data_IF_900724860706
#
_entry.id   IF_900724860706
#
_cell.length_a   1.000
_cell.length_b   1.000
_cell.length_c   1.000
_cell.angle_alpha   90.00
_cell.angle_beta   90.00
_cell.angle_gamma   90.00
#
_symmetry.space_group_name_H-M   'P 1'
#
loop_
_entity.id
_entity.type
_entity.pdbx_description
1 polymer ?
#
# COMPACT_ATOMS: atom_id res chain seq x y z
N UNK A 1 8.27 31.44 0.57
CA UNK A 1 7.54 31.39 1.04
C UNK A 1 7.77 30.17 2.61
N UNK A 2 7.45 31.02 3.83
CA UNK A 2 7.61 30.13 5.08
C UNK A 2 6.83 28.96 5.36
N UNK A 3 5.98 29.32 4.99
CA UNK A 3 4.56 28.54 5.35
C UNK A 3 3.36 27.91 4.26
N UNK A 4 2.92 26.79 4.16
CA UNK A 4 2.36 26.36 3.09
C UNK A 4 1.00 25.46 3.47
N UNK A 5 -0.17 24.98 3.33
CA UNK A 5 -1.00 24.87 3.46
C UNK A 5 -1.33 23.69 2.20
N UNK A 6 -1.09 22.51 2.47
CA UNK A 6 -1.83 21.36 1.70
C UNK A 6 -3.42 20.87 2.04
N UNK A 7 -4.06 21.22 0.94
CA UNK A 7 -5.68 20.07 1.38
C UNK A 7 -6.11 19.17 0.50
N UNK A 8 -6.39 18.50 0.88
CA UNK A 8 -6.18 17.04 0.21
C UNK A 8 -7.88 17.04 -0.30
N UNK A 9 -7.76 16.91 -1.90
CA UNK A 9 -9.30 17.09 -2.79
C UNK A 9 -10.29 16.41 -2.55
N UNK A 10 -9.84 14.83 -2.03
CA UNK A 10 -11.27 13.91 -1.89
C UNK A 10 -11.66 14.26 -0.47
N UNK A 11 -10.74 14.86 0.67
CA UNK A 11 -11.21 15.02 1.90
C UNK A 11 -10.60 16.27 2.35
N UNK A 12 -11.42 17.31 2.10
CA UNK A 12 -11.18 18.73 2.34
C UNK A 12 -10.80 19.27 3.99
N UNK A 13 -11.32 18.13 5.04
CA UNK A 13 -11.09 18.43 6.24
C UNK A 13 -9.60 17.89 6.87
N UNK A 14 -9.24 16.72 5.55
CA UNK A 14 -7.55 16.74 6.23
C UNK A 14 -6.54 17.80 5.73
N UNK A 15 -6.15 18.60 6.22
CA UNK A 15 -4.68 19.27 5.40
C UNK A 15 -3.68 19.06 6.86
N UNK A 16 -2.26 19.31 5.55
CA UNK A 16 -0.94 19.55 5.85
C UNK A 16 -0.53 21.06 5.96
N UNK A 17 0.21 21.38 7.36
CA UNK A 17 1.13 22.88 7.33
C UNK A 17 2.47 22.73 6.70
N UNK A 18 3.30 22.79 6.34
CA UNK A 18 3.91 23.38 6.32
C UNK A 18 4.86 24.43 6.57
N UNK A 19 5.91 24.14 7.71
CA UNK A 19 7.12 25.42 7.79
C UNK A 19 8.43 25.19 7.80
N UNK A 20 9.28 26.33 7.22
CA UNK A 20 10.48 26.13 7.19
C UNK A 20 10.62 27.57 7.38
N UNK A 21 11.44 26.95 8.62
CA UNK A 21 12.65 28.04 9.53
C UNK A 21 14.06 28.00 9.37
N UNK A 22 14.50 28.18 8.81
CA UNK A 22 16.02 27.95 8.39
C UNK A 22 16.54 26.79 8.01
N UNK A 23 16.48 25.81 8.87
CA UNK A 23 17.22 24.33 8.62
C UNK A 23 15.95 23.46 9.33
N UNK A 24 14.86 24.46 9.83
CA UNK A 24 14.12 22.72 10.55
C UNK A 24 12.50 23.22 9.36
N UNK A 25 12.10 22.13 9.66
CA UNK A 25 10.97 21.98 8.95
C UNK A 25 9.75 21.49 10.06
N UNK A 26 8.76 22.30 10.13
CA UNK A 26 7.69 21.89 11.03
C UNK A 26 6.85 21.31 9.74
N UNK A 27 5.91 19.59 10.62
CA UNK A 27 5.15 19.26 9.81
C UNK A 27 3.79 18.98 10.69
N UNK A 28 2.45 20.05 10.65
CA UNK A 28 1.44 19.79 11.37
C UNK A 28 0.22 19.21 10.66
N UNK A 29 -0.45 17.92 10.89
CA UNK A 29 -1.39 18.21 10.14
C UNK A 29 -2.86 17.82 11.01
N UNK A 30 -4.01 18.28 10.71
CA UNK A 30 -5.17 18.97 10.94
C UNK A 30 -6.11 18.23 10.29
N UNK A 31 -7.25 17.92 11.21
CA UNK A 31 -8.51 17.24 11.08
C UNK A 31 -9.79 18.52 11.74
N UNK A 32 -10.55 18.37 10.52
CA UNK A 32 -11.51 19.30 11.01
C UNK A 32 -11.19 20.98 11.86
N UNK A 33 -10.34 21.29 11.13
CA UNK A 33 -9.29 22.29 11.84
C UNK A 33 -9.17 22.29 13.26
N UNK A 34 -8.77 21.26 13.69
CA UNK A 34 -7.97 20.99 14.85
C UNK A 34 -6.40 19.69 14.49
N UNK A 35 -5.27 20.26 15.12
CA UNK A 35 -4.22 19.95 15.35
C UNK A 35 -4.07 18.73 15.74
N UNK A 36 -4.11 17.40 15.23
CA UNK A 36 -3.57 16.18 15.22
C UNK A 36 -2.35 16.09 15.74
N UNK A 37 -1.34 16.24 15.41
CA UNK A 37 0.14 16.44 15.56
C UNK A 37 1.24 18.14 15.01
N UNK A 38 2.33 17.65 15.14
CA UNK A 38 3.29 18.48 15.23
C UNK A 38 4.74 17.86 15.19
N UNK A 39 5.54 17.86 14.22
CA UNK A 39 6.79 17.15 13.97
C UNK A 39 7.74 17.94 13.32
N UNK A 40 8.82 18.33 14.10
CA UNK A 40 9.78 18.93 13.65
C UNK A 40 11.27 18.24 12.84
N UNK A 41 12.09 18.68 12.25
CA UNK A 41 12.95 17.97 11.61
C UNK A 41 13.90 18.97 11.36
N UNK A 42 15.01 18.64 11.81
CA UNK A 42 16.57 19.16 11.87
C UNK A 42 17.14 18.64 10.86
N UNK A 43 17.98 19.40 9.91
CA UNK A 43 18.02 19.38 8.97
C UNK A 43 20.15 20.15 8.78
N UNK A 44 20.93 18.99 7.77
CA UNK A 44 22.19 19.39 8.03
C UNK A 44 22.79 21.09 7.79
N UNK A 45 22.01 21.84 6.72
CA UNK A 45 21.84 22.95 6.29
C UNK A 45 19.87 23.23 5.57
N UNK A 46 20.16 24.64 5.27
CA UNK A 46 18.86 25.22 4.83
C UNK A 46 18.62 24.74 3.20
N UNK A 47 19.77 24.68 2.71
CA UNK A 47 19.18 23.83 1.16
C UNK A 47 18.88 22.46 1.12
N UNK A 48 19.37 21.84 2.00
CA UNK A 48 18.88 20.29 2.54
C UNK A 48 17.25 20.12 2.78
N UNK A 49 17.14 21.33 4.06
CA UNK A 49 15.69 21.57 4.26
C UNK A 49 15.19 21.95 2.96
N UNK A 50 14.91 23.06 2.31
CA UNK A 50 14.52 23.74 1.33
C UNK A 50 14.09 23.01 0.14
N UNK A 51 15.00 22.01 0.15
CA UNK A 51 14.75 20.68 -1.01
C UNK A 51 13.45 19.39 -0.56
N UNK A 52 14.67 19.32 0.67
CA UNK A 52 12.84 18.47 1.60
C UNK A 52 11.45 18.57 1.45
N UNK A 53 11.35 20.31 1.61
CA UNK A 53 10.35 21.01 1.76
C UNK A 53 9.72 20.79 0.51
N UNK A 54 10.18 21.05 -0.73
CA UNK A 54 9.81 20.97 -1.98
C UNK A 54 9.34 19.64 -2.51
N UNK A 55 10.08 18.60 -2.24
CA UNK A 55 9.87 17.17 -2.46
C UNK A 55 9.28 16.59 -1.73
N UNK A 56 8.59 17.19 -0.52
CA UNK A 56 7.33 16.79 -0.23
C UNK A 56 6.14 17.23 -0.29
N UNK A 57 5.90 18.83 -0.24
CA UNK A 57 5.02 19.56 -1.63
C UNK A 57 4.67 18.60 -2.83
N UNK A 58 5.59 18.17 -3.47
CA UNK A 58 5.84 17.21 -4.80
C UNK A 58 5.06 15.82 -4.40
N UNK A 59 5.84 15.06 -3.17
CA UNK A 59 4.85 13.79 -2.85
C UNK A 59 3.48 13.97 -2.86
N UNK A 60 3.05 14.58 -2.28
CA UNK A 60 1.63 15.53 -1.37
C UNK A 60 0.90 15.84 -2.62
N UNK A 61 1.36 16.17 -3.66
CA UNK A 61 0.80 17.01 -5.10
C UNK A 61 0.20 15.40 -5.77
N UNK A 62 1.18 14.68 -6.10
CA UNK A 62 0.88 13.08 -6.07
C UNK A 62 -0.27 12.65 -5.75
N UNK A 63 -0.42 12.83 -4.43
CA UNK A 63 -1.18 12.19 -3.72
C UNK A 63 -2.69 12.74 -3.66
N UNK A 64 -3.02 13.91 -4.38
CA UNK A 64 -4.27 14.62 -4.67
C UNK A 64 -4.04 15.36 -3.36
N UNK A 65 -3.01 16.24 -3.04
CA UNK A 65 -3.50 17.47 -2.72
C UNK A 65 -2.82 18.65 -2.85
N UNK A 66 -3.10 19.74 -3.07
CA UNK A 66 -3.03 21.02 -3.54
C UNK A 66 -2.83 21.97 -2.42
N UNK A 67 -1.66 22.93 -2.78
CA UNK A 67 -1.32 24.29 -1.98
C UNK A 67 -2.54 24.98 -2.12
N UNK A 68 -3.23 25.32 -0.89
CA UNK A 68 -4.56 26.11 -0.97
C UNK A 68 -4.63 27.20 -1.51
N UNK A 69 -3.15 27.84 -1.74
CA UNK A 69 -3.33 29.35 -2.94
C UNK A 69 -3.27 28.86 -4.35
N UNK A 70 -3.16 27.61 -4.73
CA UNK A 70 -3.36 27.44 -5.91
C UNK A 70 -4.52 26.62 -6.64
N UNK A 71 -5.30 26.04 -5.54
CA UNK A 71 -6.48 25.10 -5.93
C UNK A 71 -6.90 23.83 -6.38
N UNK A 72 -7.73 23.45 -6.65
CA UNK A 72 -7.95 21.57 -6.51
C UNK A 72 -7.50 21.08 -7.50
N UNK A 73 -7.15 22.23 -8.76
CA UNK A 73 -6.31 21.43 -10.18
C UNK A 73 -5.22 21.50 -10.54
N UNK A 74 -4.19 21.94 -9.12
CA UNK A 74 -3.11 22.24 -9.39
C UNK A 74 -2.74 20.02 -9.06
N UNK A 75 -3.49 19.65 -8.31
CA UNK A 75 -2.79 18.23 -8.11
C UNK A 75 -2.86 17.24 -9.49
N UNK A 76 -4.07 17.68 -10.58
CA UNK A 76 -4.12 17.08 -11.61
C UNK A 76 -3.39 17.48 -12.29
N UNK A 77 -2.78 18.86 -12.30
CA UNK A 77 -1.64 19.22 -13.52
C UNK A 77 -0.75 18.52 -13.38
N UNK A 78 -0.07 18.66 -11.73
CA UNK A 78 1.34 18.07 -11.92
C UNK A 78 1.32 16.27 -11.80
N UNK A 79 0.23 15.65 -11.66
CA UNK A 79 0.07 13.93 -11.59
C UNK A 79 -0.03 14.09 -13.11
N UNK A 80 -0.58 14.90 -14.29
CA UNK A 80 -0.25 14.79 -15.69
C UNK A 80 0.80 15.33 -16.09
N UNK A 81 1.54 16.58 -15.43
CA UNK A 81 3.40 16.93 -15.83
C UNK A 81 4.11 15.70 -15.81
N UNK A 82 3.50 14.75 -14.19
CA UNK A 82 4.42 14.24 -14.07
C UNK A 82 4.59 12.62 -14.87
N UNK A 83 3.53 12.28 -15.41
CA UNK A 83 3.14 10.88 -16.42
C UNK A 83 3.62 11.43 -17.63
N UNK A 84 3.92 12.49 -18.07
CA UNK A 84 4.24 12.56 -19.58
C UNK A 84 5.78 12.90 -19.49
N UNK A 85 6.32 13.80 -18.65
CA UNK A 85 7.90 14.22 -18.24
C UNK A 85 8.94 13.69 -17.57
N UNK A 86 8.53 12.16 -17.45
CA UNK A 86 9.71 11.58 -16.20
C UNK A 86 9.66 10.07 -17.07
N UNK A 87 9.54 9.75 -18.62
CA UNK A 87 9.86 8.58 -19.30
C UNK A 87 11.20 7.84 -19.11
N UNK A 88 12.02 9.70 -19.38
CA UNK A 88 13.80 9.55 -19.57
C UNK A 88 14.43 8.92 -17.92
N UNK A 89 13.29 9.46 -16.63
CA UNK A 89 13.89 8.79 -15.48
C UNK A 89 13.32 7.34 -15.08
N UNK A 90 12.78 6.58 -15.91
CA UNK A 90 12.37 5.22 -16.13
C UNK A 90 13.67 4.37 -16.03
N UNK A 91 14.69 4.05 -15.53
CA UNK A 91 15.34 3.06 -15.70
C UNK A 91 15.05 2.33 -16.29
N UNK A 92 15.87 1.30 -17.43
CA UNK A 92 16.11 -0.23 -18.27
C UNK A 92 15.37 -0.98 -17.02
N UNK A 93 14.77 -1.89 -17.95
CA UNK A 93 13.50 -3.23 -17.10
C UNK A 93 14.61 -4.23 -16.22
N UNK A 94 15.91 -3.47 -16.14
CA UNK A 94 16.98 -4.33 -15.04
C UNK A 94 16.57 -3.76 -13.87
N UNK A 95 16.33 -4.32 -12.85
CA UNK A 95 16.14 -4.08 -11.25
C UNK A 95 17.34 -3.36 -10.75
N UNK A 96 16.56 -1.98 -10.33
CA UNK A 96 17.86 -1.05 -9.71
C UNK A 96 18.73 -1.18 -8.69
N UNK A 97 19.93 -0.59 -8.44
CA UNK A 97 20.73 -1.62 -7.59
C UNK A 97 20.40 -0.85 -6.22
N UNK A 98 21.01 -1.61 -5.45
CA UNK A 98 20.89 -1.01 -4.26
C UNK A 98 21.64 0.56 -3.92
N UNK A 99 22.91 0.44 -4.74
CA UNK A 99 23.74 1.85 -4.42
C UNK A 99 22.96 2.64 -4.99
N UNK A 100 21.96 2.66 -5.93
CA UNK A 100 21.08 3.61 -6.75
C UNK A 100 19.99 4.44 -6.02
N UNK A 101 19.24 3.37 -5.41
CA UNK A 101 18.32 3.31 -4.32
C UNK A 101 19.10 4.63 -3.35
N UNK A 102 20.10 4.18 -2.84
CA UNK A 102 20.77 4.85 -1.85
C UNK A 102 21.13 6.45 -1.95
N UNK A 103 21.52 6.75 -3.24
CA UNK A 103 21.87 7.99 -4.38
C UNK A 103 20.24 8.50 -4.49
N UNK A 104 19.82 7.79 -4.52
CA UNK A 104 18.17 8.63 -5.21
C UNK A 104 17.88 8.93 -3.44
N UNK A 105 17.53 8.14 -2.52
CA UNK A 105 17.61 8.86 -1.23
C UNK A 105 18.34 9.88 -0.66
N UNK A 106 19.63 10.34 -0.78
CA UNK A 106 20.55 11.30 -0.37
C UNK A 106 20.16 12.24 -1.20
N UNK A 107 19.86 12.18 -2.61
CA UNK A 107 19.58 13.31 -3.84
C UNK A 107 18.07 13.60 -3.50
N UNK A 108 17.57 12.99 -2.18
CA UNK A 108 16.01 13.38 -2.31
C UNK A 108 15.04 13.26 -3.92
N UNK A 109 15.64 12.48 -4.49
CA UNK A 109 14.69 12.23 -5.50
C UNK A 109 13.43 11.30 -5.53
N UNK A 110 12.58 11.85 -5.44
CA UNK A 110 11.31 11.63 -5.37
C UNK A 110 10.67 10.55 -6.82
N UNK A 111 11.13 12.09 -7.87
CA UNK A 111 10.51 11.93 -9.15
C UNK A 111 11.07 10.27 -9.67
N UNK A 112 12.14 10.31 -9.41
CA UNK A 112 12.86 8.59 -9.62
C UNK A 112 12.04 7.56 -9.13
N UNK A 113 11.86 7.57 -7.93
CA UNK A 113 10.82 6.42 -6.94
C UNK A 113 9.35 6.51 -7.64
N UNK A 114 8.34 7.51 -7.85
CA UNK A 114 7.19 7.13 -8.95
C UNK A 114 7.73 7.04 -9.82
N UNK A 115 8.72 7.35 -10.82
CA UNK A 115 9.19 6.91 -11.93
C UNK A 115 9.05 5.15 -12.24
N UNK A 116 9.39 4.67 -10.99
CA UNK A 116 10.02 2.90 -11.06
C UNK A 116 9.28 2.58 -10.05
N UNK A 117 8.04 3.07 -9.93
CA UNK A 117 7.14 2.44 -8.48
C UNK A 117 6.98 0.88 -8.88
N UNK A 118 6.63 0.90 -10.45
CA UNK A 118 6.34 -0.95 -10.91
C UNK A 118 7.34 -1.84 -11.52
N UNK A 119 8.93 -1.10 -11.62
CA UNK A 119 9.91 -1.71 -11.55
C UNK A 119 10.04 -2.83 -10.73
N UNK A 120 10.38 -4.15 -11.46
CA UNK A 120 10.47 -5.46 -10.87
C UNK A 120 11.68 -5.53 -9.87
N UNK A 121 11.39 -5.25 -8.70
CA UNK A 121 12.26 -5.81 -7.78
C UNK A 121 13.06 -4.29 -6.83
N UNK A 122 12.56 -3.62 -6.97
CA UNK A 122 12.91 -2.01 -6.22
C UNK A 122 12.08 -2.41 -4.49
N UNK A 123 10.72 -3.27 -4.55
CA UNK A 123 10.21 -3.58 -3.70
C UNK A 123 10.61 -4.81 -2.35
N UNK A 124 11.87 -5.65 -3.42
CA UNK A 124 12.33 -6.39 -2.59
C UNK A 124 13.59 -5.95 -2.16
N UNK A 125 14.71 -4.76 -2.67
CA UNK A 125 15.49 -3.92 -2.12
C UNK A 125 15.13 -3.53 -1.07
N UNK A 126 13.94 -2.09 -1.36
CA UNK A 126 13.75 -1.71 -0.01
C UNK A 126 13.45 -2.80 1.25
N UNK A 127 13.11 -3.75 1.13
CA UNK A 127 13.08 -4.73 2.15
C UNK A 127 14.01 -5.49 2.44
N UNK A 128 15.10 -5.47 1.88
CA UNK A 128 16.62 -6.11 2.40
C UNK A 128 17.25 -5.78 3.08
N UNK A 129 17.56 -6.48 4.12
CA UNK A 129 19.20 -6.15 5.02
C UNK A 129 20.31 -6.86 4.36
N UNK A 130 20.19 -7.46 2.89
CA UNK A 130 21.33 -8.21 2.52
C UNK A 130 22.38 -7.35 2.23
N UNK A 131 22.05 -6.09 1.73
CA UNK A 131 22.88 -4.88 0.94
C UNK A 131 23.50 -4.25 1.96
N UNK A 132 22.96 -3.69 3.04
CA UNK A 132 22.95 -2.73 3.72
C UNK A 132 21.65 -2.89 4.72
N UNK A 133 21.56 -0.96 5.44
CA UNK A 133 19.86 -1.40 5.76
C UNK A 133 18.95 -1.32 4.87
N UNK A 134 18.10 -2.02 5.13
CA UNK A 134 16.69 -1.63 4.03
C UNK A 134 16.35 -0.40 3.54
N UNK A 135 15.76 0.06 2.99
CA UNK A 135 15.84 1.63 2.61
C UNK A 135 14.97 2.38 3.01
N UNK A 136 14.14 1.89 3.31
CA UNK A 136 13.06 2.70 5.16
C UNK A 136 13.91 3.22 5.86
N UNK A 137 14.66 2.37 6.89
CA UNK A 137 15.70 2.40 7.42
C UNK A 137 16.46 3.70 7.10
N UNK A 138 16.94 3.20 5.95
CA UNK A 138 18.28 4.28 5.40
C UNK A 138 17.65 5.59 5.11
N UNK A 139 16.30 5.59 4.75
CA UNK A 139 15.86 7.33 4.74
C UNK A 139 14.73 7.62 5.56
N UNK A 140 14.89 6.67 6.51
CA UNK A 140 14.68 7.17 8.15
C UNK A 140 15.80 8.43 8.58
N UNK A 141 16.85 7.74 8.87
CA UNK A 141 18.10 8.06 9.53
C UNK A 141 18.20 10.00 9.06
N UNK A 142 18.39 10.14 8.05
CA UNK A 142 18.78 11.21 6.96
C UNK A 142 17.45 12.14 7.08
N UNK A 143 16.22 11.78 7.53
CA UNK A 143 14.77 12.26 7.56
C UNK A 143 14.71 12.94 6.13
N UNK A 144 14.43 11.45 5.17
CA UNK A 144 14.29 12.16 3.83
C UNK A 144 12.68 11.71 4.09
N UNK A 145 12.01 12.40 5.05
CA UNK A 145 10.15 12.48 5.18
C UNK A 145 9.41 11.55 3.84
N UNK A 146 9.43 13.22 2.89
CA UNK A 146 8.99 12.86 2.06
C UNK A 146 8.67 11.34 1.20
N UNK A 147 10.50 10.45 1.02
CA UNK A 147 10.83 8.98 0.43
C UNK A 147 10.19 8.28 1.69
N UNK A 148 10.10 8.69 2.59
CA UNK A 148 9.96 7.81 4.04
C UNK A 148 8.28 7.52 3.71
N UNK A 149 7.48 8.93 3.73
CA UNK A 149 5.84 8.42 3.17
C UNK A 149 5.37 7.81 1.48
N UNK A 150 6.16 8.47 0.77
CA UNK A 150 6.32 7.62 -0.64
C UNK A 150 6.16 6.06 -0.53
N UNK A 151 7.43 5.76 0.39
CA UNK A 151 7.80 4.51 0.58
C UNK A 151 6.72 3.52 1.44
N UNK A 152 6.00 4.40 2.53
CA UNK A 152 5.09 3.75 3.43
C UNK A 152 3.60 3.82 2.36
N UNK A 153 3.49 4.45 1.48
CA UNK A 153 2.29 4.56 0.77
C UNK A 153 2.01 3.57 -0.46
N UNK A 154 3.12 3.28 -0.84
CA UNK A 154 3.25 2.52 -2.44
C UNK A 154 3.72 1.63 -2.36
N UNK A 155 4.90 1.16 -1.47
CA UNK A 155 6.08 -0.25 -1.93
C UNK A 155 5.29 -0.90 -0.57
N UNK A 156 5.59 -2.32 -0.74
CA UNK A 156 5.31 -3.13 -0.08
C UNK A 156 6.64 -3.10 0.88
N UNK A 157 6.26 -3.04 2.07
CA UNK A 157 7.32 -2.92 3.14
C UNK A 157 7.04 -4.24 4.23
N UNK A 158 8.31 -4.53 4.67
CA UNK A 158 8.57 -6.10 5.67
C UNK A 158 8.81 -5.08 6.76
N UNK A 159 7.80 -5.23 7.87
CA UNK A 159 7.88 -4.18 9.40
C UNK A 159 9.02 -5.10 10.04
N UNK A 160 8.98 -5.98 10.03
CA UNK A 160 9.94 -7.10 11.15
C UNK A 160 11.43 -6.73 10.21
N UNK A 161 11.72 -6.26 9.13
CA UNK A 161 12.96 -5.90 9.05
C UNK A 161 13.74 -5.38 9.84
N UNK A 162 14.83 -5.89 10.32
CA UNK A 162 16.11 -4.99 11.05
C UNK A 162 17.44 -4.80 10.21
N UNK A 163 17.66 -3.72 10.76
CA UNK A 163 19.23 -3.19 10.31
C UNK A 163 20.00 -3.90 10.81
N UNK A 164 21.23 -3.27 10.65
CA UNK A 164 22.67 -3.78 10.96
C UNK A 164 22.57 -4.22 12.40
N UNK A 165 22.04 -3.48 13.42
CA UNK A 165 21.55 -3.25 14.73
C UNK A 165 20.53 -4.22 15.75
N UNK A 166 19.98 -4.81 14.62
CA UNK A 166 19.05 -5.84 15.03
C UNK A 166 17.56 -4.56 15.11
N UNK A 167 17.69 -3.03 14.88
CA UNK A 167 16.40 -2.29 14.64
C UNK A 167 15.54 -2.34 13.47
N UNK A 168 14.39 -2.20 13.78
CA UNK A 168 13.45 -2.44 12.67
C UNK A 168 13.08 -0.76 12.54
N UNK A 169 12.56 -0.37 11.71
CA UNK A 169 12.09 0.86 10.90
C UNK A 169 11.22 1.48 11.83
N UNK A 170 10.22 0.73 12.59
CA UNK A 170 9.24 1.04 13.60
C UNK A 170 10.28 2.01 14.81
N UNK A 171 11.07 0.57 15.42
CA UNK A 171 12.10 1.07 16.18
C UNK A 171 12.72 2.37 16.22
N UNK A 172 13.56 2.63 15.16
CA UNK A 172 14.03 3.89 14.94
C UNK A 172 12.64 4.79 15.42
N UNK A 173 11.47 4.61 14.56
CA UNK A 173 11.13 6.28 14.95
C UNK A 173 10.27 6.80 16.26
N UNK A 174 10.04 4.74 17.09
CA UNK A 174 9.64 4.87 18.07
C UNK A 174 10.59 5.43 19.37
N UNK A 175 11.64 4.87 18.81
CA UNK A 175 12.73 5.22 20.15
C UNK A 175 12.95 7.15 19.75
N UNK A 176 12.87 7.44 18.76
CA UNK A 176 12.92 9.10 18.38
C UNK A 176 11.70 9.46 18.35
N UNK A 177 10.58 9.18 19.33
CA UNK A 177 8.93 9.61 19.64
C UNK A 177 8.90 11.11 18.08
N UNK A 178 9.24 10.26 17.33
CA UNK A 178 8.71 11.00 16.19
C UNK A 178 7.20 10.80 15.97
N UNK A 179 6.46 12.06 15.86
CA UNK A 179 4.73 11.88 16.14
C UNK A 179 4.38 11.75 14.59
N UNK A 180 5.12 11.94 13.86
CA UNK A 180 4.33 12.21 12.40
C UNK A 180 4.91 10.88 11.54
N UNK A 181 5.45 10.47 11.46
CA UNK A 181 6.30 9.16 10.94
C UNK A 181 5.86 7.88 11.31
N UNK A 182 5.86 8.19 13.43
CA UNK A 182 4.70 7.01 13.50
C UNK A 182 3.30 7.12 13.75
N UNK A 183 2.61 8.31 13.28
CA UNK A 183 0.75 8.23 12.91
C UNK A 183 1.37 7.52 11.48
N UNK A 184 1.82 7.84 10.62
CA UNK A 184 2.05 7.36 9.50
C UNK A 184 2.39 6.00 9.06
N UNK A 185 2.81 5.45 9.71
CA UNK A 185 3.33 3.91 10.18
C UNK A 185 2.44 3.15 11.21
N UNK A 186 1.49 3.81 12.14
CA UNK A 186 0.03 3.01 12.09
C UNK A 186 -1.05 3.37 11.52
N UNK A 187 -1.17 4.32 10.35
CA UNK A 187 -1.79 4.43 9.14
C UNK A 187 -1.96 3.87 8.42
N UNK A 188 -0.66 3.41 8.15
CA UNK A 188 -0.27 2.16 6.81
C UNK A 188 0.12 0.88 6.95
N UNK A 189 0.69 0.53 8.22
CA UNK A 189 0.83 -1.17 8.69
C UNK A 189 0.27 -1.41 10.05
N UNK A 190 -0.84 -2.50 9.05
CA UNK A 190 -1.99 -2.48 9.71
C UNK A 190 -1.52 -3.52 10.81
N UNK A 191 -0.79 -4.50 10.99
CA UNK A 191 -0.30 -5.41 12.04
C UNK A 191 1.24 -5.09 12.77
N UNK A 192 1.26 -3.63 13.47
CA UNK A 192 2.21 -3.27 13.84
C UNK A 192 2.26 -3.64 15.33
N UNK A 193 1.10 -4.54 15.92
CA UNK A 193 1.13 -4.77 17.45
C UNK A 193 -0.26 -5.08 17.32
N UNK A 194 -0.61 -5.18 18.83
CA UNK A 194 -1.95 -5.38 18.86
C UNK A 194 -2.98 -3.79 19.38
N UNK A 195 -4.31 -4.21 19.66
CA UNK A 195 -4.62 -2.82 19.89
C UNK A 195 -4.30 -2.31 21.17
N UNK A 196 -3.85 -3.35 21.96
CA UNK A 196 -3.43 -2.12 23.68
C UNK A 196 -1.98 -2.16 23.02
N UNK A 197 -0.84 -2.19 22.21
CA UNK A 197 0.30 -1.97 21.67
C UNK A 197 -0.14 -0.55 21.21
N UNK A 198 -0.91 -1.04 20.38
CA UNK A 198 -1.41 0.57 18.87
C UNK A 198 -1.74 1.51 20.04
N UNK A 199 -2.57 1.40 20.87
CA UNK A 199 -3.13 2.56 22.05
C UNK A 199 -1.88 2.98 22.98
N UNK A 200 -0.81 2.27 23.36
CA UNK A 200 0.15 2.85 24.03
C UNK A 200 0.89 3.45 23.00
N UNK A 201 1.23 2.97 21.65
CA UNK A 201 2.02 3.66 20.72
C UNK A 201 1.42 5.21 20.87
N UNK A 202 0.08 5.15 20.38
CA UNK A 202 -0.23 6.40 20.29
C UNK A 202 -0.22 7.63 21.41
N UNK A 203 -0.29 7.01 22.57
CA UNK A 203 -0.22 7.78 23.78
C UNK A 203 1.26 8.12 24.08
N UNK A 204 2.06 7.61 23.24
CA UNK A 204 3.61 7.78 23.89
C UNK A 204 3.85 8.59 22.81
N UNK A 205 3.64 8.69 21.55
CA UNK A 205 4.06 9.36 20.26
C UNK A 205 3.17 10.55 20.38
N UNK A 206 2.12 10.71 21.36
CA UNK A 206 1.53 12.10 21.26
C UNK A 206 0.28 12.44 20.72
N UNK A 207 -0.06 11.01 19.99
CA UNK A 207 -1.08 10.93 18.72
C UNK A 207 -2.64 11.70 19.49
N UNK A 208 -3.73 11.33 19.11
CA UNK A 208 -4.80 11.65 19.21
C UNK A 208 -5.48 9.78 19.54
N UNK A 209 -6.19 10.37 20.57
CA UNK A 209 -6.85 8.54 20.97
C UNK A 209 -7.79 8.41 19.26
N UNK A 210 -7.85 7.01 19.06
CA UNK A 210 -8.94 6.55 17.67
C UNK A 210 -10.02 6.81 18.58
N UNK A 211 -11.24 7.40 17.79
CA UNK A 211 -12.42 6.94 17.52
C UNK A 211 -12.92 5.48 18.13
N UNK A 212 -13.87 5.07 19.37
CA UNK A 212 -14.02 3.60 19.68
C UNK A 212 -14.26 2.92 17.79
N UNK A 213 -13.52 2.55 17.24
CA UNK A 213 -13.93 1.52 16.10
C UNK A 213 -13.99 0.23 16.99
N UNK A 214 -15.12 -0.31 17.52
CA UNK A 214 -15.12 -1.64 18.28
C UNK A 214 -13.91 -2.74 18.49
N UNK A 215 -13.55 -3.02 19.54
CA UNK A 215 -12.39 -3.45 19.95
C UNK A 215 -12.24 -4.82 18.99
N UNK A 216 -11.45 -5.84 18.82
CA UNK A 216 -10.97 -6.70 18.76
C UNK A 216 -9.58 -7.63 19.11
N UNK A 217 -9.57 -8.92 19.96
CA UNK A 217 -8.67 -9.27 20.29
C UNK A 217 -7.37 -10.10 19.16
N UNK A 218 -6.43 -9.55 18.87
CA UNK A 218 -5.32 -10.08 18.26
C UNK A 218 -4.75 -11.18 19.09
N UNK A 219 -5.10 -12.79 18.70
CA UNK A 219 -4.10 -14.47 19.09
C UNK A 219 -2.49 -14.20 18.44
N UNK A 220 -2.05 -13.93 19.03
CA UNK A 220 -0.47 -13.87 18.73
C UNK A 220 -0.22 -15.17 18.60
N UNK A 221 0.47 -16.14 17.68
CA UNK A 221 0.70 -17.43 17.52
C UNK A 221 2.34 -17.51 16.90
N UNK A 222 3.14 -18.35 17.74
CA UNK A 222 4.54 -18.45 17.58
C UNK A 222 4.67 -18.90 16.05
N UNK A 223 5.68 -18.18 15.40
CA UNK A 223 6.81 -18.93 14.35
C UNK A 223 7.20 -20.40 14.30
N UNK A 224 6.80 -21.32 14.26
CA UNK A 224 7.65 -22.05 13.49
C UNK A 224 7.33 -22.39 11.66
N UNK A 225 7.72 -21.90 10.90
CA UNK A 225 7.74 -22.17 9.31
C UNK A 225 7.74 -23.41 8.84
N UNK A 226 5.91 -23.44 8.24
CA UNK A 226 6.06 -24.27 7.57
C UNK A 226 4.50 -23.89 6.90
N UNK A 227 4.35 -22.78 6.62
CA UNK A 227 2.22 -22.30 5.62
C UNK A 227 2.90 -20.73 5.25
N UNK A 228 1.69 -20.57 4.97
CA UNK A 228 1.08 -19.26 4.49
C UNK A 228 1.24 -18.36 5.92
N UNK A 229 1.95 -17.19 5.57
CA UNK A 229 2.22 -15.93 6.57
C UNK A 229 0.95 -14.78 6.27
N UNK A 230 -0.26 -15.20 6.82
CA UNK A 230 -1.08 -14.60 6.48
C UNK A 230 -1.62 -13.20 6.94
N UNK A 231 -0.32 -12.71 7.63
CA UNK A 231 -0.09 -10.93 8.01
C UNK A 231 0.39 -10.80 7.19
N UNK A 232 1.33 -11.01 6.44
CA UNK A 232 2.12 -10.30 5.63
C UNK A 232 1.44 -10.44 4.28
N UNK A 233 0.62 -11.41 3.91
CA UNK A 233 0.10 -11.56 3.05
C UNK A 233 -1.45 -10.26 2.84
N UNK A 234 -2.21 -10.24 4.56
CA UNK A 234 -2.83 -9.32 4.50
C UNK A 234 -2.68 -7.82 4.32
N UNK A 235 -1.54 -7.84 4.83
CA UNK A 235 -0.80 -6.11 4.10
C UNK A 235 -0.55 -6.20 3.55
N UNK A 236 -0.29 -7.17 2.24
CA UNK A 236 0.06 -6.73 0.96
C UNK A 236 -1.73 -6.66 0.37
N UNK A 237 -2.03 -7.10 0.65
CA UNK A 237 -3.20 -6.82 0.13
C UNK A 237 -3.79 -5.33 0.04
N UNK A 238 -3.76 -5.12 1.40
CA UNK A 238 -4.50 -3.89 2.02
C UNK A 238 -3.52 -2.70 1.02
N UNK A 239 -2.14 -2.56 0.80
CA UNK A 239 -1.29 -1.84 0.01
C UNK A 239 -1.78 -1.77 -1.02
N UNK A 240 -2.32 -2.64 -1.88
CA UNK A 240 -2.39 -3.12 -3.35
C UNK A 240 -4.47 -1.96 -3.24
N UNK A 241 -4.67 -3.04 -2.69
CA UNK A 241 -6.06 -2.33 -2.56
C UNK A 241 -6.24 -0.66 -2.61
N UNK A 242 -5.45 0.33 -1.11
CA UNK A 242 -4.95 1.35 -1.35
C UNK A 242 -4.93 2.29 -2.35
N UNK A 243 -3.81 1.58 -2.75
CA UNK A 243 -3.31 2.24 -3.90
C UNK A 243 -4.52 2.16 -5.13
N UNK A 244 -4.65 0.66 -5.42
CA UNK A 244 -5.64 0.78 -6.76
C UNK A 244 -6.82 1.79 -6.69
N UNK A 245 -7.59 2.42 -5.08
CA UNK A 245 -8.26 3.22 -4.90
C UNK A 245 -8.51 4.52 -4.97
N UNK A 246 -6.68 4.77 -4.88
CA UNK A 246 -6.96 6.05 -5.47
C UNK A 246 -6.46 6.39 -7.04
N UNK A 247 -7.14 5.47 -7.51
CA UNK A 247 -6.40 5.91 -9.21
C UNK A 247 -7.91 5.28 -9.89
N UNK A 248 -8.82 4.69 -9.11
CA UNK A 248 -10.13 4.29 -9.67
C UNK A 248 -11.56 4.72 -8.91
N UNK A 249 -11.20 5.84 -9.01
CA UNK A 249 -12.08 7.22 -7.81
C UNK A 249 -13.83 7.37 -8.22
N UNK A 250 -13.06 6.98 -9.48
CA UNK A 250 -15.00 7.45 -10.29
C UNK A 250 -15.42 5.86 -11.15
N UNK A 251 -15.17 4.69 -10.63
CA UNK A 251 -15.59 3.24 -10.54
C UNK A 251 -16.25 3.28 -9.86
N UNK A 252 -17.13 2.09 -9.70
CA UNK A 252 -18.39 1.72 -9.09
C UNK A 252 -17.86 -0.35 -9.04
N UNK A 253 -17.33 -0.74 -8.04
CA UNK A 253 -16.16 -1.99 -7.72
C UNK A 253 -17.56 -2.81 -7.06
N UNK A 254 -18.02 -4.06 -7.62
CA UNK A 254 -19.15 -5.10 -7.59
C UNK A 254 -18.14 -6.13 -6.91
N UNK A 255 -16.80 -6.21 -7.11
CA UNK A 255 -16.23 -7.58 -6.46
C UNK A 255 -14.85 -7.73 -6.44
N UNK A 256 -14.51 -8.56 -5.07
CA UNK A 256 -12.92 -8.43 -4.61
C UNK A 256 -12.97 -9.92 -4.67
N UNK A 257 -12.00 -10.45 -5.06
CA UNK A 257 -11.73 -12.02 -5.25
C UNK A 257 -10.48 -12.06 -4.77
N UNK A 258 -9.70 -13.71 -4.19
CA UNK A 258 -8.59 -13.82 -4.36
C UNK A 258 -8.53 -15.52 -5.43
N UNK A 259 -7.84 -15.29 -6.26
CA UNK A 259 -7.91 -16.25 -7.55
C UNK A 259 -6.95 -16.84 -7.50
N UNK A 260 -6.77 -18.61 -7.32
CA UNK A 260 -5.70 -18.90 -6.62
C UNK A 260 -4.70 -17.78 -5.88
N UNK A 261 -3.27 -17.09 -6.25
CA UNK A 261 -2.74 -16.29 -5.79
C UNK A 261 -3.16 -14.88 -5.89
N UNK A 262 -4.07 -14.42 -7.31
CA UNK A 262 -3.86 -13.54 -7.55
C UNK A 262 -5.28 -12.55 -6.57
N UNK A 263 -4.49 -11.44 -6.70
CA UNK A 263 -5.82 -10.50 -5.99
C UNK A 263 -6.36 -9.69 -7.01
N UNK A 264 -7.64 -9.98 -7.14
CA UNK A 264 -8.62 -9.25 -8.22
C UNK A 264 -9.98 -8.44 -7.73
N UNK A 265 -10.21 -8.13 -8.59
CA UNK A 265 -11.31 -6.73 -8.81
C UNK A 265 -12.01 -6.56 -9.71
N UNK A 266 -13.21 -6.25 -9.99
CA UNK A 266 -14.36 -5.61 -10.93
C UNK A 266 -14.83 -4.53 -10.51
N UNK A 267 -15.47 -3.88 -11.86
CA UNK A 267 -16.35 -2.44 -11.47
C UNK A 267 -17.38 -2.89 -12.28
N UNK A 268 -18.52 -2.07 -12.06
CA UNK A 268 -19.89 -2.22 -13.24
C UNK A 268 -19.04 -1.48 -14.22
N UNK A 269 -18.53 -0.75 -14.66
CA UNK A 269 -18.16 -0.23 -16.05
C UNK A 269 -17.61 -0.76 -16.53
N UNK A 270 -16.50 -1.63 -15.60
CA UNK A 270 -15.59 -2.49 -16.93
C UNK A 270 -16.59 -4.30 -17.24
N UNK A 271 -17.36 -4.25 -16.00
CA UNK A 271 -18.42 -5.56 -16.70
C UNK A 271 -18.80 -5.48 -17.71
N UNK A 272 -19.29 -4.06 -17.83
CA UNK A 272 -20.64 -3.85 -19.28
C UNK A 272 -20.30 -3.54 -19.88
N UNK A 273 -18.79 -3.07 -20.35
CA UNK A 273 -17.39 -3.49 -21.66
C UNK A 273 -17.53 -4.84 -22.08
N UNK A 274 -16.85 -5.55 -20.75
CA UNK A 274 -17.05 -7.13 -21.17
C UNK A 274 -18.42 -7.83 -21.59
N UNK A 275 -19.08 -7.54 -21.32
CA UNK A 275 -20.77 -7.85 -21.44
C UNK A 275 -20.51 -7.59 -22.95
N UNK A 276 -20.75 -6.51 -23.35
CA UNK A 276 -20.91 -5.60 -24.68
C UNK A 276 -20.18 -6.47 -25.59
N UNK A 277 -18.94 -6.66 -25.33
CA UNK A 277 -17.50 -7.54 -26.21
C UNK A 277 -17.92 -8.87 -26.33
N UNK A 278 -18.67 -9.60 -25.30
CA UNK A 278 -19.04 -10.78 -25.41
C UNK A 278 -20.44 -11.54 -25.87
N UNK A 279 -21.43 -10.05 -25.93
CA UNK A 279 -22.58 -10.15 -26.67
C UNK A 279 -22.57 -10.59 -27.85
N UNK A 280 -21.22 -9.31 -28.72
CA UNK A 280 -20.74 -8.96 -29.80
C UNK A 280 -20.12 -10.51 -30.17
N UNK A 281 -19.67 -10.92 -29.90
CA UNK A 281 -19.02 -12.03 -30.58
C UNK A 281 -19.67 -13.46 -30.25
N UNK A 282 -20.53 -13.75 -29.33
CA UNK A 282 -21.17 -14.80 -28.86
C UNK A 282 -22.93 -14.18 -28.34
N UNK A 283 -23.65 -13.87 -29.55
CA UNK A 283 -24.87 -13.18 -29.15
C UNK A 283 -25.92 -14.20 -28.55
N UNK A 284 -25.38 -15.17 -28.58
CA UNK A 284 -26.56 -16.47 -28.15
C UNK A 284 -26.14 -17.11 -26.59
N UNK A 285 -24.93 -16.33 -26.33
CA UNK A 285 -23.97 -17.14 -24.99
C UNK A 285 -24.11 -16.09 -23.90
N UNK A 286 -24.53 -15.11 -24.36
CA UNK A 286 -24.62 -13.59 -22.85
C UNK A 286 -26.09 -12.99 -23.41
N UNK A 287 -27.28 -13.69 -23.71
CA UNK A 287 -28.48 -12.89 -23.71
C UNK A 287 -29.16 -13.11 -23.02
N UNK A 288 -29.05 -14.63 -22.06
CA UNK A 288 -30.61 -14.62 -20.52
C UNK A 288 -30.00 -13.63 -19.39
N UNK A 289 -30.11 -13.11 -18.50
CA UNK A 289 -30.43 -12.93 -17.05
C UNK A 289 -29.01 -13.64 -16.47
N UNK A 290 -29.80 -15.10 -16.76
CA UNK A 290 -28.36 -16.17 -15.66
C UNK A 290 -27.17 -16.20 -16.30
N UNK A 291 -27.26 -16.75 -17.75
CA UNK A 291 -25.80 -16.47 -18.28
C UNK A 291 -24.67 -15.10 -18.24
N UNK A 292 -25.49 -13.99 -18.05
CA UNK A 292 -25.10 -12.74 -17.88
C UNK A 292 -24.37 -12.88 -16.14
N UNK A 293 -25.52 -13.43 -15.62
CA UNK A 293 -24.58 -13.32 -13.88
C UNK A 293 -23.93 -14.48 -14.26
N UNK A 294 -23.69 -15.20 -14.48
CA UNK A 294 -22.15 -17.01 -14.43
C UNK A 294 -21.50 -15.69 -15.03
N UNK A 295 -21.35 -14.58 -16.56
CA UNK A 295 -20.21 -13.91 -16.54
C UNK A 295 -19.75 -12.80 -15.69
N UNK A 296 -20.58 -12.18 -14.74
CA UNK A 296 -20.14 -11.28 -13.99
C UNK A 296 -19.47 -12.00 -12.46
N UNK A 297 -19.90 -13.65 -12.44
CA UNK A 297 -19.14 -13.87 -11.45
C UNK A 297 -18.16 -14.77 -11.67
N UNK A 298 -17.61 -14.99 -13.17
CA UNK A 298 -16.48 -15.39 -13.38
C UNK A 298 -15.36 -14.26 -13.60
N UNK A 299 -14.70 -14.97 -12.26
CA UNK A 299 -13.35 -13.89 -11.68
C UNK A 299 -12.30 -14.65 -12.55
N UNK A 300 -12.56 -15.29 -13.51
CA UNK A 300 -10.91 -15.27 -14.85
C UNK A 300 -11.41 -14.09 -16.06
N UNK A 301 -13.02 -13.69 -16.24
CA UNK A 301 -13.37 -12.67 -16.89
C UNK A 301 -12.70 -11.22 -15.96
N UNK A 302 -12.36 -11.10 -14.71
CA UNK A 302 -12.75 -9.60 -14.33
C UNK A 302 -11.52 -8.91 -14.77
N UNK A 303 -11.53 -7.55 -15.12
CA UNK A 303 -10.70 -6.79 -15.71
C UNK A 303 -9.46 -6.59 -15.11
N UNK A 304 -8.68 -6.38 -13.78
CA UNK A 304 -8.64 -5.85 -12.86
C UNK A 304 -7.77 -6.94 -12.01
N UNK A 305 -6.31 -7.55 -12.29
CA UNK A 305 -5.85 -8.06 -11.18
C UNK A 305 -4.66 -7.08 -10.40
N UNK A 306 -5.07 -6.59 -9.16
CA UNK A 306 -4.18 -5.94 -8.29
C UNK A 306 -2.30 -5.96 -8.32
N UNK A 307 -2.58 -7.59 -7.57
CA UNK A 307 -1.52 -8.13 -7.72
C UNK A 307 -1.10 -9.91 -7.41
N UNK A 308 -0.06 -10.09 -7.30
CA UNK A 308 0.24 -11.53 -7.31
C UNK A 308 0.73 -11.59 -5.91
N UNK A 309 0.17 -12.45 -5.43
CA UNK A 309 0.85 -12.96 -4.12
C UNK A 309 2.06 -13.39 -3.87
N UNK A 310 2.88 -14.37 -4.89
CA UNK A 310 3.93 -14.72 -5.19
C UNK A 310 4.79 -13.62 -5.51
N UNK A 311 4.71 -12.48 -5.80
CA UNK A 311 5.45 -10.88 -5.45
C UNK A 311 5.95 -10.93 -4.48
N UNK A 312 5.64 -11.34 -3.02
CA UNK A 312 6.08 -10.84 -1.96
C UNK A 312 7.12 -12.61 -1.49
N UNK A 313 7.42 -13.69 -2.44
CA UNK A 313 8.48 -14.59 -2.77
C UNK A 313 9.79 -14.03 -3.02
N UNK A 314 10.84 -15.21 -2.92
CA UNK A 314 12.04 -14.48 -3.37
C UNK A 314 12.72 -16.00 -3.61
N UNK A 315 13.28 -15.96 -5.10
CA UNK A 315 13.99 -16.76 -5.55
C UNK A 315 14.96 -17.40 -4.37
N UNK A 316 14.99 -18.57 -3.33
CA UNK A 316 16.54 -18.82 -3.03
C UNK A 316 18.01 -19.71 -3.96
N UNK A 317 19.00 -19.83 -2.92
CA UNK A 317 19.78 -20.20 -3.54
C UNK A 317 20.20 -21.72 -5.00
N UNK A 318 19.29 -22.33 -4.55
CA UNK A 318 18.82 -23.66 -4.99
C UNK A 318 17.81 -23.61 -6.11
N UNK A 319 17.03 -22.13 -6.23
CA UNK A 319 16.54 -21.79 -7.55
C UNK A 319 15.08 -21.88 -7.28
N UNK A 320 14.37 -21.94 -5.74
CA UNK A 320 12.66 -22.14 -5.37
C UNK A 320 12.60 -21.20 -4.90
N UNK A 321 11.02 -20.75 -4.74
CA UNK A 321 10.39 -19.37 -4.54
C UNK A 321 10.37 -19.54 -3.43
N UNK A 322 10.45 -18.80 -2.15
CA UNK A 322 10.52 -19.04 -0.97
C UNK A 322 9.62 -17.66 -0.15
N UNK A 323 8.39 -17.39 0.45
CA UNK A 323 8.16 -16.54 0.81
C UNK A 323 7.09 -16.61 1.86
N UNK A 324 5.85 -15.41 1.96
CA UNK A 324 4.53 -15.27 2.40
C UNK A 324 3.53 -16.40 2.29
N UNK A 325 3.60 -16.23 0.69
CA UNK A 325 2.93 -17.47 -0.26
C UNK A 325 3.35 -18.78 -0.29
N UNK A 326 2.99 -19.51 0.01
CA UNK A 326 2.96 -21.32 -0.17
C UNK A 326 3.05 -21.90 -1.05
N UNK A 327 3.28 -21.82 -2.52
CA UNK A 327 3.16 -22.73 -3.79
C UNK A 327 2.47 -23.79 -3.90
N UNK A 328 3.92 -25.06 -3.04
CA UNK A 328 3.64 -26.43 -2.92
C UNK A 328 2.08 -26.18 -1.87
N UNK A 329 1.02 -25.27 -1.16
CA UNK A 329 0.50 -25.38 -0.03
C UNK A 329 -0.97 -25.22 -1.52
N UNK A 330 -0.70 -24.34 -2.11
CA UNK A 330 -1.32 -23.86 -3.70
C UNK A 330 -1.82 -25.18 -3.83
N UNK A 331 -0.89 -25.92 -4.76
CA UNK A 331 -0.50 -26.90 -5.73
C UNK A 331 -1.43 -28.28 -4.96
N UNK A 332 -0.94 -28.74 -3.27
CA UNK A 332 -1.49 -29.33 -3.00
C UNK A 332 -3.28 -29.61 -2.79
N UNK A 333 -3.57 -27.96 -2.46
CA UNK A 333 -5.12 -26.99 -2.84
C UNK A 333 -5.49 -27.51 -4.50
N UNK A 334 -4.86 -27.55 -4.91
CA UNK A 334 -5.42 -27.26 -6.61
C UNK A 334 -5.99 -28.98 -7.13
N UNK A 335 -4.89 -29.66 -6.28
CA UNK A 335 -5.00 -31.29 -6.73
C UNK A 335 -5.48 -32.08 -5.79
N UNK A 336 -6.25 -31.37 -4.80
CA UNK A 336 -7.44 -32.13 -3.87
C UNK A 336 -8.83 -31.79 -4.58
N UNK A 337 -9.74 -33.01 -3.89
CA UNK A 337 -11.27 -33.11 -4.29
C UNK A 337 -11.93 -31.97 -3.70
N UNK A 338 -12.94 -31.39 -4.31
CA UNK A 338 -13.88 -30.10 -3.75
C UNK A 338 -13.70 -30.55 -1.92
N UNK A 339 -13.95 -31.31 -1.57
CA UNK A 339 -14.20 -31.50 0.05
C UNK A 339 -13.18 -31.62 0.90
N UNK A 340 -11.42 -31.49 0.27
CA UNK A 340 -10.71 -32.11 0.60
C UNK A 340 -9.84 -30.31 0.53
N UNK A 341 -10.20 -29.40 -0.36
CA UNK A 341 -10.29 -28.22 -0.55
C UNK A 341 -11.04 -27.23 0.40
N UNK A 342 -11.79 -27.70 1.24
CA UNK A 342 -12.87 -26.98 1.83
C UNK A 342 -12.07 -26.84 3.24
N UNK A 343 -11.24 -27.62 4.08
CA UNK A 343 -10.45 -27.85 5.10
C UNK A 343 -8.66 -27.61 4.41
N UNK A 344 -8.46 -27.38 3.35
CA UNK A 344 -7.17 -27.52 3.21
C UNK A 344 -6.30 -25.86 3.76
N UNK A 345 -5.40 -26.21 3.84
CA UNK A 345 -4.23 -24.74 4.57
C UNK A 345 -4.09 -23.85 3.41
N UNK A 346 -4.56 -23.64 2.81
CA UNK A 346 -4.89 -22.47 1.37
C UNK A 346 -5.96 -21.69 1.72
N UNK A 347 -6.92 -22.75 1.74
CA UNK A 347 -8.47 -22.37 2.19
C UNK A 347 -7.93 -21.36 3.66
N UNK A 348 -7.80 -21.99 4.55
CA UNK A 348 -7.89 -21.28 5.96
C UNK A 348 -7.16 -20.29 5.82
N UNK A 349 -6.09 -19.95 4.90
CA UNK A 349 -5.65 -18.99 5.00
C UNK A 349 -5.86 -17.54 4.02
N UNK A 350 -6.73 -18.29 3.31
CA UNK A 350 -7.19 -17.12 2.32
C UNK A 350 -8.15 -16.70 3.22
N UNK A 351 -9.30 -17.21 3.70
CA UNK A 351 -10.24 -17.13 4.27
C UNK A 351 -10.31 -16.32 5.76
N UNK A 352 -8.74 -16.17 6.13
CA UNK A 352 -8.34 -15.34 7.06
C UNK A 352 -8.41 -13.77 6.47
N UNK A 353 -7.51 -13.91 5.72
CA UNK A 353 -7.06 -12.56 5.08
C UNK A 353 -8.47 -12.44 4.38
N UNK A 354 -9.39 -12.71 3.71
CA UNK A 354 -10.52 -12.35 3.41
C UNK A 354 -11.29 -11.83 4.62
N UNK A 355 -11.48 -12.24 5.62
CA UNK A 355 -11.91 -11.95 6.98
C UNK A 355 -10.97 -10.74 7.65
N UNK A 356 -9.61 -10.33 7.62
CA UNK A 356 -9.24 -9.55 7.94
C UNK A 356 -9.90 -8.28 7.27
N UNK A 357 -9.59 -8.14 5.75
CA UNK A 357 -9.70 -7.42 4.75
C UNK A 357 -10.87 -6.59 4.96
N UNK A 358 -11.90 -7.53 5.55
CA UNK A 358 -13.67 -7.26 5.65
C UNK A 358 -13.49 -6.24 6.53
N UNK A 359 -12.89 -7.07 8.11
CA UNK A 359 -12.71 -6.94 9.23
C UNK A 359 -12.45 -5.25 9.35
N UNK A 360 -11.33 -5.16 8.84
CA UNK A 360 -10.83 -3.90 8.97
C UNK A 360 -11.26 -2.73 7.93
N UNK A 361 -12.40 -3.21 7.70
CA UNK A 361 -13.40 -2.15 6.45
C UNK A 361 -12.15 -1.42 5.38
N UNK A 362 -11.21 -2.75 5.03
CA UNK A 362 -10.57 -1.58 4.08
C UNK A 362 -10.73 -0.86 2.56
N UNK A 363 -12.38 -1.77 2.33
CA UNK A 363 -13.49 -1.32 0.91
C UNK A 363 -13.85 -0.32 1.03
N UNK A 364 -14.03 0.53 2.59
CA UNK A 364 -14.64 2.10 2.62
C UNK A 364 -14.24 2.77 1.72
N UNK A 365 -12.81 3.60 1.13
CA UNK A 365 -12.39 3.75 0.19
C UNK A 365 -13.02 4.16 -0.96
N UNK A 366 -13.26 2.51 -1.33
CA UNK A 366 -13.82 2.06 -2.40
C UNK A 366 -15.20 2.45 -2.52
N UNK A 367 -15.94 2.96 -3.70
CA UNK A 367 -17.22 3.28 -4.37
C UNK A 367 -17.80 1.80 -4.86
N UNK A 368 -18.52 1.39 -3.61
CA UNK A 368 -18.31 0.31 -3.69
C UNK A 368 -20.23 -0.31 -4.26
N UNK A 369 -20.39 -0.79 -4.95
CA UNK A 369 -21.83 -1.48 -5.56
C UNK A 369 -22.27 -2.22 -3.99
N UNK A 370 -24.75 -2.35 -3.93
CA UNK A 370 -25.26 -2.57 -2.75
C UNK A 370 -24.56 -4.35 -3.04
N UNK A 371 -23.93 -4.52 -3.91
CA UNK A 371 -24.31 -5.89 -3.88
C UNK A 371 -22.76 -6.58 -3.79
N UNK A 372 -21.94 -5.47 -3.80
CA UNK A 372 -20.09 -5.77 -3.44
C UNK A 372 -20.17 -7.10 -2.29
N UNK A 373 -19.18 -8.19 -3.50
CA UNK A 373 -19.21 -9.34 -2.60
C UNK A 373 -17.35 -9.43 -2.68
N UNK A 374 -17.04 -9.79 -1.58
CA UNK A 374 -15.35 -10.56 -1.12
C UNK A 374 -15.38 -11.73 -1.63
N UNK A 375 -14.56 -12.64 -1.88
CA UNK A 375 -14.64 -14.13 -2.00
C UNK A 375 -13.65 -14.58 -2.23
N UNK A 376 -13.36 -15.96 -2.59
CA UNK A 376 -12.31 -16.98 -2.79
C UNK A 376 -12.17 -17.30 -4.06
N UNK A 377 -11.79 -17.55 -5.01
CA UNK A 377 -12.00 -18.48 -6.11
C UNK A 377 -12.03 -19.63 -6.09
N UNK A 378 -12.94 -20.46 -6.29
CA UNK A 378 -12.24 -22.30 -6.03
C UNK A 378 -12.76 -23.00 -7.43
N UNK A 379 -11.46 -23.55 -7.84
CA UNK A 379 -11.84 -24.53 -9.23
C UNK A 379 -12.89 -25.28 -9.04
N UNK A 380 -13.59 -25.05 -9.12
CA UNK A 380 -14.85 -25.57 -10.11
C UNK A 380 -14.74 -26.53 -11.52
N UNK A 381 -14.40 -27.16 -11.90
CA UNK A 381 -14.33 -27.13 -13.73
C UNK A 381 -14.85 -28.09 -13.52
#
# INVERSE_FOLDING_TARGET
>A
MNQIRLIQKHNVTKCIELNLEKEQITIQQYENNNRILSQTYEYENSNVASKELEVFIKWKAWEGYYPEEEGPDYADRWRNYWLNNFPEKNISPKRPTYQLLIEAVNNRDIEFFIANEDTPGIELKTNSAKFGDPILIYAIKPKSIAIVDYLLHTMWLEPSVKDQNGLSAWDHIFQAKDSFLGNLFLENIVLLGTEEEIKKYRIELGLPAEEETSSFETKVKDNHKHGFDVDVLTNFAIQKIKSFAKDHVDETFYGFAIDASYIKMNSIETFEKTLEEYQSKWPNDYNTPEKIQTLKNNIGDWKYTLADFIETCNENEDGFMEGPFNEELYDKHYNASDLEQKDSEYTKAMDSILNNLIQQEIFRNLKTSIDFSCLKAEHNY
#
